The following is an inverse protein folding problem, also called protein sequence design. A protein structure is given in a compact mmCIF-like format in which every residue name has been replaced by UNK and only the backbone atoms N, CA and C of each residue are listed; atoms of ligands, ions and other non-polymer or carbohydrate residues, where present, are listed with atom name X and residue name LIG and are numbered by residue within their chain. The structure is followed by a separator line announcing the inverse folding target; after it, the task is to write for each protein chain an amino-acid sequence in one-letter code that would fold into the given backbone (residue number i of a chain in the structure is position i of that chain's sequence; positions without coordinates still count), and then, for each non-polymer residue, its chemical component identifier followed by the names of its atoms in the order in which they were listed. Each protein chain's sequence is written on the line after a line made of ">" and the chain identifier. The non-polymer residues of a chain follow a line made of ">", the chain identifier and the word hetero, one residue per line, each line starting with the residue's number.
data_IF_726869185158
#
_entry.id   IF_726869185158
#
_cell.length_a   1.000
_cell.length_b   1.000
_cell.length_c   1.000
_cell.angle_alpha   90.00
_cell.angle_beta   90.00
_cell.angle_gamma   90.00
#
_symmetry.space_group_name_H-M   'P 1'
#
loop_
_entity.id
_entity.type
_entity.pdbx_description
1 polymer ?
#
# COMPACT_ATOMS: atom_id res chain seq x y z
N UNK A 1 -34.71 41.19 -9.67
CA UNK A 1 -35.02 40.21 -9.01
C UNK A 1 -33.52 39.78 -8.07
N UNK A 2 -33.44 40.77 -6.39
CA UNK A 2 -32.90 40.19 -6.20
C UNK A 2 -33.34 39.23 -5.28
N UNK A 3 -32.39 37.94 -5.08
CA UNK A 3 -32.45 37.01 -4.23
C UNK A 3 -32.19 37.05 -2.81
N UNK A 4 -32.70 37.47 -1.72
CA UNK A 4 -32.43 37.41 -0.59
C UNK A 4 -32.03 36.05 0.15
N UNK A 5 -31.16 36.05 0.50
CA UNK A 5 -30.05 34.68 1.35
C UNK A 5 -30.72 34.02 2.77
N UNK A 6 -31.52 33.21 2.72
CA UNK A 6 -31.77 33.06 4.27
C UNK A 6 -31.19 32.16 4.80
N UNK A 7 -29.74 32.57 5.67
CA UNK A 7 -28.92 32.03 6.28
C UNK A 7 -29.56 30.93 7.33
N UNK A 8 -30.71 31.29 7.83
CA UNK A 8 -31.40 30.53 8.67
C UNK A 8 -31.67 28.86 7.75
N UNK A 9 -32.23 28.96 6.70
CA UNK A 9 -32.23 28.16 5.75
C UNK A 9 -31.20 27.32 5.54
N UNK A 10 -30.29 27.83 4.88
CA UNK A 10 -29.11 27.42 5.22
C UNK A 10 -28.54 26.63 5.81
N UNK A 11 -28.39 26.82 7.48
CA UNK A 11 -27.80 26.72 8.76
C UNK A 11 -28.71 25.18 9.16
N UNK A 12 -29.96 25.05 8.40
CA UNK A 12 -30.68 24.16 8.59
C UNK A 12 -30.48 22.86 7.96
N UNK A 13 -30.47 22.87 6.51
CA UNK A 13 -29.95 22.30 5.31
C UNK A 13 -28.40 21.75 5.61
N UNK A 14 -27.48 22.45 6.14
CA UNK A 14 -26.40 22.14 6.78
C UNK A 14 -26.39 21.40 7.79
N UNK A 15 -26.90 21.39 8.93
CA UNK A 15 -26.81 21.19 9.97
C UNK A 15 -27.78 20.02 9.69
N UNK A 16 -29.08 19.38 9.26
CA UNK A 16 -29.97 17.75 9.14
C UNK A 16 -28.80 17.49 8.11
N UNK A 17 -27.89 17.62 7.18
CA UNK A 17 -27.16 16.73 5.99
C UNK A 17 -25.95 16.02 6.70
N UNK A 18 -25.28 17.17 7.87
CA UNK A 18 -23.88 16.74 8.66
C UNK A 18 -24.78 15.62 9.46
N UNK A 19 -25.95 15.77 10.11
CA UNK A 19 -26.35 15.12 11.20
C UNK A 19 -26.68 13.46 10.44
N UNK A 20 -27.43 13.55 9.41
CA UNK A 20 -27.57 12.28 8.31
C UNK A 20 -26.19 11.85 8.68
N UNK A 21 -25.03 12.16 7.68
CA UNK A 21 -23.50 11.78 7.05
C UNK A 21 -23.08 10.98 8.59
N UNK A 22 -23.21 12.29 9.66
CA UNK A 22 -22.77 11.52 11.30
C UNK A 22 -23.30 10.09 11.38
N UNK A 23 -24.75 10.34 11.23
CA UNK A 23 -25.72 9.09 11.86
C UNK A 23 -25.43 7.82 10.94
N UNK A 24 -25.30 8.35 9.92
CA UNK A 24 -24.75 6.91 8.59
C UNK A 24 -23.42 6.56 8.91
N UNK A 25 -22.39 7.20 9.08
CA UNK A 25 -20.98 6.84 9.59
C UNK A 25 -20.84 6.31 10.45
N UNK A 26 -22.01 6.23 12.01
CA UNK A 26 -22.13 5.60 12.87
C UNK A 26 -22.85 4.26 12.87
N UNK A 27 -23.36 4.23 12.10
CA UNK A 27 -23.81 2.67 11.59
C UNK A 27 -23.46 2.17 11.04
N UNK A 28 -23.22 2.46 9.51
CA UNK A 28 -21.95 2.04 8.56
C UNK A 28 -21.46 0.95 8.66
N UNK A 29 -21.24 0.07 8.42
CA UNK A 29 -20.38 -1.33 8.09
C UNK A 29 -18.85 -0.65 7.63
N UNK A 30 -18.90 0.57 6.84
CA UNK A 30 -17.82 0.80 5.89
C UNK A 30 -17.36 2.09 6.25
N UNK A 31 -17.56 2.63 7.86
CA UNK A 31 -17.43 3.72 8.68
C UNK A 31 -15.95 4.06 8.31
N UNK A 32 -15.65 5.50 8.79
CA UNK A 32 -14.50 6.47 8.28
C UNK A 32 -14.63 7.36 9.77
N UNK A 33 -13.06 6.61 9.81
CA UNK A 33 -12.89 7.52 11.49
C UNK A 33 -12.42 9.09 11.10
N UNK A 34 -13.35 9.69 12.40
CA UNK A 34 -13.55 10.92 11.98
C UNK A 34 -11.89 11.72 12.35
N UNK A 35 -10.96 10.93 12.99
CA UNK A 35 -9.44 11.23 12.87
C UNK A 35 -8.68 10.18 12.14
N UNK A 36 -8.17 10.21 11.16
CA UNK A 36 -6.96 10.16 10.32
C UNK A 36 -6.07 9.60 11.23
N UNK A 37 -5.90 8.38 11.83
CA UNK A 37 -4.58 7.86 13.07
C UNK A 37 -3.72 7.45 11.30
N UNK A 38 -2.47 8.32 11.15
CA UNK A 38 -1.60 7.62 10.80
C UNK A 38 -0.43 6.42 11.04
N UNK A 39 -0.83 5.18 10.92
CA UNK A 39 0.11 3.89 10.75
C UNK A 39 1.98 4.80 10.70
N UNK A 40 2.37 4.50 12.28
CA UNK A 40 3.96 5.08 12.03
C UNK A 40 4.57 3.60 11.80
N UNK A 41 4.98 3.01 10.65
CA UNK A 41 5.73 2.19 10.11
C UNK A 41 7.32 2.83 10.48
N UNK A 42 8.38 2.00 11.21
CA UNK A 42 9.53 1.84 11.59
C UNK A 42 10.15 1.16 10.92
N UNK A 43 11.47 2.00 10.32
CA UNK A 43 12.09 2.00 9.38
C UNK A 43 13.26 0.53 10.42
N UNK A 44 13.96 -0.60 9.01
CA UNK A 44 14.77 -1.36 9.29
C UNK A 44 16.15 -0.57 9.68
N UNK A 45 16.58 -0.86 10.71
CA UNK A 45 17.56 -0.21 11.01
C UNK A 45 19.01 -1.23 10.60
N UNK A 46 20.28 -0.47 9.77
CA UNK A 46 21.36 -1.44 9.33
C UNK A 46 22.05 -2.27 9.94
N UNK A 47 22.35 -2.29 11.38
CA UNK A 47 22.67 -3.09 11.74
C UNK A 47 21.82 -4.27 12.19
N UNK A 48 20.72 -4.33 11.71
CA UNK A 48 19.48 -5.57 11.85
C UNK A 48 19.34 -6.45 10.63
N UNK A 49 20.22 -6.12 9.84
CA UNK A 49 20.36 -6.88 8.54
C UNK A 49 20.80 -8.55 8.73
N UNK A 50 21.12 -8.86 9.61
CA UNK A 50 20.33 -10.54 9.86
C UNK A 50 19.09 -10.18 10.04
N UNK A 51 18.18 -10.41 8.41
CA UNK A 51 16.96 -10.51 8.74
C UNK A 51 17.01 -12.35 9.68
N UNK A 52 16.44 -12.00 11.15
CA UNK A 52 16.55 -13.26 11.05
C UNK A 52 14.91 -13.82 10.84
N UNK A 53 14.39 -14.48 9.33
CA UNK A 53 13.54 -15.09 8.80
C UNK A 53 13.00 -15.41 9.68
N UNK A 54 13.07 -15.99 10.75
CA UNK A 54 12.53 -16.73 11.64
C UNK A 54 11.73 -15.92 13.02
N UNK A 55 12.07 -14.82 12.86
CA UNK A 55 11.34 -13.83 13.97
C UNK A 55 10.08 -13.09 12.76
N UNK A 56 9.12 -13.52 13.30
CA UNK A 56 7.20 -13.28 13.40
C UNK A 56 7.64 -11.43 13.30
N UNK A 57 7.41 -11.06 11.62
CA UNK A 57 7.03 -9.59 11.42
C UNK A 57 5.85 -9.42 11.59
N UNK A 58 5.13 -8.96 13.10
CA UNK A 58 3.93 -8.90 13.04
C UNK A 58 3.38 -7.93 12.48
N UNK A 59 4.26 -6.70 12.19
CA UNK A 59 4.09 -5.31 11.44
C UNK A 59 4.60 -5.17 10.03
N UNK A 60 4.60 -4.79 9.35
CA UNK A 60 5.13 -4.46 7.89
C UNK A 60 6.10 -3.62 8.64
N UNK A 61 7.53 -3.68 8.24
CA UNK A 61 8.56 -2.33 8.38
C UNK A 61 8.78 -1.84 6.65
N UNK A 62 9.21 -0.32 7.12
CA UNK A 62 10.08 -0.22 5.97
C UNK A 62 11.67 -0.22 5.92
N UNK A 63 11.81 -0.45 4.16
CA UNK A 63 13.37 -0.73 4.05
C UNK A 63 13.63 0.58 2.67
N UNK A 64 15.73 0.68 2.71
CA UNK A 64 15.86 2.02 2.11
C UNK A 64 15.75 1.14 0.68
N UNK A 65 16.32 1.77 -0.48
CA UNK A 65 16.91 1.45 -1.46
C UNK A 65 17.82 0.26 -1.69
N UNK A 66 18.58 0.99 -0.57
CA UNK A 66 19.52 -0.25 -0.63
C UNK A 66 20.05 -1.56 -0.24
N UNK A 67 18.93 -1.79 0.83
CA UNK A 67 18.22 -2.75 1.43
C UNK A 67 17.20 -3.59 0.66
N UNK A 68 16.87 -2.46 -0.32
CA UNK A 68 15.60 -3.34 -1.66
C UNK A 68 16.30 -4.08 -2.51
N UNK A 69 17.72 -3.53 -3.01
CA UNK A 69 18.53 -3.70 -4.09
C UNK A 69 18.98 -5.08 -3.61
N UNK A 70 19.84 -4.59 -2.21
CA UNK A 70 20.26 -6.36 -1.61
C UNK A 70 19.59 -7.70 -1.45
N UNK A 71 18.22 -7.21 -1.28
CA UNK A 71 17.29 -8.60 -1.26
C UNK A 71 16.69 -9.02 -2.48
N UNK A 72 17.12 -7.82 -3.71
CA UNK A 72 16.66 -8.34 -4.89
C UNK A 72 18.01 -9.29 -5.46
N UNK A 73 19.23 -8.92 -5.34
CA UNK A 73 20.23 -9.02 -5.81
C UNK A 73 20.45 -10.99 -4.85
N UNK A 74 20.13 -10.75 -3.97
CA UNK A 74 20.57 -11.98 -3.42
C UNK A 74 19.26 -12.89 -3.68
N UNK A 75 18.26 -12.42 -4.29
CA UNK A 75 16.86 -13.29 -4.21
C UNK A 75 16.20 -13.79 -3.29
N UNK A 76 16.24 -13.12 -2.47
CA UNK A 76 15.93 -13.43 -0.50
C UNK A 76 14.63 -13.20 -0.45
N UNK A 77 13.81 -12.24 -1.45
CA UNK A 77 12.21 -11.74 -1.35
C UNK A 77 11.71 -11.68 -2.89
N UNK A 78 10.53 -11.78 -2.81
CA UNK A 78 9.24 -11.74 -3.54
C UNK A 78 9.01 -9.88 -3.91
N UNK A 79 9.01 -9.30 -5.04
CA UNK A 79 8.56 -8.39 -5.11
C UNK A 79 7.07 -8.00 -5.22
N UNK A 80 6.24 -7.15 -4.77
CA UNK A 80 5.00 -7.18 -5.20
C UNK A 80 4.29 -5.03 -5.79
N UNK A 81 4.37 -5.14 -7.04
CA UNK A 81 3.93 -3.96 -7.61
C UNK A 81 2.25 -3.40 -7.11
N UNK A 82 2.23 -2.42 -6.48
CA UNK A 82 0.80 -2.16 -6.34
C UNK A 82 0.28 -1.36 -7.22
N UNK A 83 1.08 -0.47 -7.62
CA UNK A 83 0.60 -0.08 -9.67
C UNK A 83 -0.47 -0.25 -10.13
N UNK A 84 -1.37 0.23 -10.87
CA UNK A 84 -1.93 -0.24 -11.69
C UNK A 84 -1.07 -1.22 -13.11
N UNK A 85 -1.83 -1.89 -13.43
CA UNK A 85 -1.35 -2.67 -14.95
C UNK A 85 -1.00 -2.27 -16.00
N UNK A 86 -0.82 -0.63 -16.36
CA UNK A 86 -0.58 -0.03 -17.30
C UNK A 86 1.09 0.42 -17.02
N UNK A 87 1.15 1.04 -15.47
CA UNK A 87 2.34 1.32 -15.05
C UNK A 87 2.94 0.00 -14.77
N UNK A 88 2.58 -0.63 -14.08
CA UNK A 88 3.61 -2.42 -14.23
C UNK A 88 4.14 -2.75 -15.86
N UNK A 89 3.23 -2.78 -16.80
CA UNK A 89 3.68 -3.22 -18.08
C UNK A 89 4.56 -2.03 -18.35
N UNK A 90 4.46 -1.02 -18.60
CA UNK A 90 5.40 0.33 -18.66
C UNK A 90 6.90 -0.21 -18.34
N UNK A 91 7.05 -0.88 -17.25
CA UNK A 91 8.43 -1.10 -16.16
C UNK A 91 8.17 -1.33 -15.14
N UNK A 92 8.73 -2.68 -14.23
CA UNK A 92 8.35 -2.63 -13.19
C UNK A 92 10.15 -3.29 -12.42
N UNK A 93 9.77 -3.51 -11.26
CA UNK A 93 11.28 -4.18 -11.24
C UNK A 93 10.79 -5.84 -11.48
N UNK A 94 12.31 -6.85 -11.99
CA UNK A 94 11.89 -7.95 -12.72
C UNK A 94 11.53 -9.03 -11.85
N UNK A 95 10.48 -9.79 -12.06
CA UNK A 95 10.15 -11.11 -11.53
C UNK A 95 8.91 -10.25 -10.00
N UNK A 96 8.54 -8.99 -10.15
CA UNK A 96 7.71 -8.70 -9.40
C UNK A 96 6.33 -9.01 -10.16
N UNK A 97 5.32 -9.25 -8.79
CA UNK A 97 4.11 -9.60 -8.75
C UNK A 97 2.96 -8.35 -8.94
N UNK A 98 2.22 -7.96 -9.76
CA UNK A 98 1.81 -6.56 -10.17
C UNK A 98 -0.03 -7.42 -9.42
N UNK A 99 0.24 -6.49 -8.11
CA UNK A 99 -1.20 -6.56 -7.48
C UNK A 99 -2.08 -5.21 -7.05
N UNK A 100 -2.60 -4.60 -8.10
CA UNK A 100 -3.22 -3.40 -8.26
C UNK A 100 -4.10 -3.18 -6.68
N UNK A 101 -3.36 -1.94 -5.91
CA UNK A 101 -4.24 -1.81 -4.30
C UNK A 101 -5.85 -1.56 -4.19
N UNK A 102 -5.96 -0.89 -5.82
CA UNK A 102 -7.45 -0.27 -5.96
C UNK A 102 -8.22 -1.40 -6.14
N UNK A 103 -7.91 -1.91 -7.10
CA UNK A 103 -9.00 -3.36 -7.15
C UNK A 103 -7.96 -4.63 -6.70
N UNK A 104 -7.79 -4.62 -5.48
CA UNK A 104 -6.88 -5.81 -4.47
C UNK A 104 -8.51 -6.45 -4.13
N UNK A 105 -8.47 -7.97 -4.84
CA UNK A 105 -9.42 -8.85 -4.26
C UNK A 105 -8.63 -10.27 -3.21
N UNK A 106 -9.01 -10.31 -2.22
CA UNK A 106 -7.95 -11.10 -1.23
C UNK A 106 -8.90 -12.90 -1.99
N UNK A 107 -9.52 -13.19 -2.76
CA UNK A 107 -10.17 -14.47 -3.35
C UNK A 107 -9.39 -14.79 -4.84
N UNK A 108 -8.79 -13.49 -5.46
CA UNK A 108 -7.99 -13.61 -6.37
C UNK A 108 -7.06 -14.38 -6.74
N UNK A 109 -6.66 -15.23 -7.96
CA UNK A 109 -5.88 -16.36 -8.12
C UNK A 109 -4.56 -16.04 -7.58
N UNK A 110 -4.20 -14.76 -7.82
CA UNK A 110 -3.08 -14.47 -7.81
C UNK A 110 -2.81 -14.05 -6.27
N UNK A 111 -3.79 -13.53 -5.42
CA UNK A 111 -3.16 -13.66 -4.14
C UNK A 111 -3.19 -14.89 -3.28
N UNK A 112 -4.46 -15.83 -3.86
CA UNK A 112 -4.51 -17.09 -3.29
C UNK A 112 -3.20 -18.09 -3.57
N UNK A 113 -2.15 -17.87 -4.72
CA UNK A 113 -1.12 -18.65 -4.66
C UNK A 113 0.00 -18.18 -4.27
N UNK A 114 -0.21 -16.84 -3.56
CA UNK A 114 0.86 -16.73 -2.85
C UNK A 114 1.46 -17.43 -1.71
N UNK A 115 2.48 -17.64 -1.35
CA UNK A 115 3.00 -18.38 -0.36
C UNK A 115 3.31 -17.68 1.44
N UNK A 116 2.49 -17.86 2.26
CA UNK A 116 3.10 -17.18 3.52
C UNK A 116 3.87 -17.23 3.93
N UNK A 117 4.99 -18.53 3.48
CA UNK A 117 6.63 -18.47 3.98
C UNK A 117 7.33 -17.39 3.61
N UNK A 118 7.01 -17.02 2.53
CA UNK A 118 7.49 -15.96 2.05
C UNK A 118 8.11 -14.47 2.02
N UNK A 119 9.01 -14.23 1.93
CA UNK A 119 9.01 -12.57 2.03
C UNK A 119 8.95 -11.60 0.76
N UNK A 120 7.56 -10.95 1.41
CA UNK A 120 7.44 -9.84 0.48
C UNK A 120 7.81 -8.61 0.54
N UNK A 121 8.25 -7.86 -0.73
CA UNK A 121 8.45 -6.81 -0.83
C UNK A 121 7.79 -6.06 -1.28
N UNK A 122 6.60 -4.92 -0.72
CA UNK A 122 5.65 -3.79 -1.40
C UNK A 122 6.36 -2.53 -2.02
N UNK A 123 5.91 -2.52 -3.36
CA UNK A 123 6.34 -0.77 -3.42
C UNK A 123 5.44 -0.03 -4.43
N UNK A 124 5.34 0.66 -4.09
CA UNK A 124 4.54 1.68 -5.21
C UNK A 124 5.51 3.18 -6.50
N UNK A 125 5.03 3.93 -6.85
CA UNK A 125 5.15 4.81 -7.24
C UNK A 125 6.61 5.76 -6.36
N UNK A 126 6.30 6.30 -5.34
CA UNK A 126 7.29 6.90 -4.29
C UNK A 126 6.62 6.70 -2.83
N UNK A 127 7.52 7.60 -2.47
CA UNK A 127 7.18 7.89 -1.02
C UNK A 127 6.35 8.55 -0.59
N UNK A 128 5.45 9.49 -1.36
CA UNK A 128 4.06 9.92 -0.73
C UNK A 128 3.43 8.53 -1.37
N UNK A 129 3.29 7.72 -1.89
CA UNK A 129 2.36 6.67 -2.13
C UNK A 129 2.24 5.91 -1.11
N UNK A 130 0.61 5.92 -0.71
CA UNK A 130 0.00 5.16 0.30
C UNK A 130 -0.36 3.83 -0.30
N UNK A 131 -0.01 3.49 -1.30
CA UNK A 131 -0.88 1.82 -1.81
C UNK A 131 0.09 0.53 -1.64
N UNK A 132 1.48 1.16 -1.06
CA UNK A 132 2.39 0.05 -0.82
C UNK A 132 2.03 -0.23 0.66
N UNK A 133 1.65 0.88 1.53
CA UNK A 133 1.45 0.44 3.11
C UNK A 133 -0.46 -0.19 3.19
N UNK A 134 -0.98 0.08 2.19
CA UNK A 134 -2.50 0.08 2.26
C UNK A 134 -2.32 -1.77 1.73
N UNK A 135 -1.78 -2.27 0.95
CA UNK A 135 -1.60 -3.49 0.46
C UNK A 135 -0.87 -4.24 1.60
N UNK A 136 0.12 -3.69 2.12
CA UNK A 136 0.64 -4.29 3.24
C UNK A 136 0.14 -4.85 4.32
N UNK A 137 -0.95 -3.91 4.56
CA UNK A 137 -2.28 -4.05 5.73
C UNK A 137 -3.23 -4.88 5.38
N UNK A 138 -3.55 -4.88 4.38
CA UNK A 138 -4.98 -5.86 3.31
C UNK A 138 -3.64 -7.72 3.32
N UNK A 139 -2.55 -7.34 3.19
CA UNK A 139 -2.24 -8.89 3.09
C UNK A 139 -2.12 -9.41 4.30
N UNK A 140 -1.50 -8.36 5.46
CA UNK A 140 -1.14 -9.05 6.73
C UNK A 140 -2.57 -9.29 7.50
N UNK A 141 -3.54 -8.69 7.03
CA UNK A 141 -5.25 -9.49 7.30
C UNK A 141 -5.21 -10.97 7.38
N UNK A 142 -4.53 -11.25 5.92
CA UNK A 142 -4.85 -12.71 5.36
C UNK A 142 -3.64 -12.92 6.04
N UNK A 143 -2.88 -13.02 6.99
CA UNK A 143 -1.72 -13.73 7.70
C UNK A 143 -0.59 -13.57 7.12
N UNK A 144 -0.50 -12.59 6.58
CA UNK A 144 1.20 -12.98 5.70
C UNK A 144 1.84 -11.73 7.05
N UNK A 145 2.71 -12.71 7.21
CA UNK A 145 3.59 -12.25 8.47
C UNK A 145 5.19 -11.59 8.31
N UNK A 146 5.61 -11.84 6.82
CA UNK A 146 6.84 -11.39 6.07
C UNK A 146 6.42 -10.05 5.41
N UNK A 147 6.80 -8.99 5.37
CA UNK A 147 6.29 -8.15 4.62
C UNK A 147 7.32 -6.98 4.72
N UNK A 148 7.76 -6.29 3.84
CA UNK A 148 8.38 -5.31 4.03
C UNK A 148 7.92 -4.52 2.97
N UNK A 149 8.30 -2.90 2.96
CA UNK A 149 7.64 -1.69 2.24
C UNK A 149 8.54 -0.96 1.65
N UNK A 150 8.90 -0.91 0.19
CA UNK A 150 9.98 -0.21 0.10
C UNK A 150 8.88 0.98 -0.53
N UNK A 151 9.68 2.25 0.60
CA UNK A 151 8.76 3.52 0.65
C UNK A 151 8.84 4.13 -0.57
N UNK A 152 10.34 4.17 -1.22
CA UNK A 152 10.76 5.10 -2.11
C UNK A 152 10.46 4.63 -3.32
N UNK A 153 10.03 3.48 -3.27
CA UNK A 153 8.88 3.18 -4.46
C UNK A 153 10.13 2.81 -5.72
N UNK A 154 9.35 2.94 -7.00
CA UNK A 154 9.82 2.78 -8.46
C UNK A 154 10.54 3.71 -8.80
N UNK A 155 10.20 5.33 -8.63
CA UNK A 155 11.01 6.10 -8.58
C UNK A 155 12.16 6.53 -8.47
N UNK A 156 12.79 5.72 -7.37
CA UNK A 156 13.87 5.68 -6.56
C UNK A 156 15.17 4.39 -7.40
N UNK A 157 13.75 3.07 -7.61
CA UNK A 157 14.37 2.64 -8.73
C UNK A 157 14.94 2.57 -9.82
N UNK A 158 14.36 3.86 -10.34
CA UNK A 158 15.02 4.05 -12.26
C UNK A 158 16.22 5.37 -11.49
N UNK A 159 15.88 6.12 -10.95
CA UNK A 159 17.09 6.98 -10.52
C UNK A 159 18.30 6.40 -10.18
N UNK A 160 18.46 5.03 -9.90
CA UNK A 160 19.85 4.34 -9.45
C UNK A 160 19.80 3.59 -10.67
N UNK A 161 19.07 3.75 -11.19
CA UNK A 161 18.86 2.55 -12.90
C UNK A 161 19.60 1.34 -12.46
N UNK A 162 18.52 0.95 -11.33
CA UNK A 162 18.71 -0.59 -11.46
C UNK A 162 18.02 -1.35 -12.69
N UNK A 163 17.90 -2.15 -12.54
CA UNK A 163 17.62 -3.56 -13.34
C UNK A 163 16.24 -3.40 -13.40
N UNK A 164 15.76 -3.22 -14.99
CA UNK A 164 14.32 -3.03 -14.86
C UNK A 164 13.38 -4.52 -16.13
N UNK A 165 12.44 -4.54 -15.94
CA UNK A 165 11.45 -5.58 -16.47
C UNK A 165 10.22 -4.88 -17.38
N UNK A 166 9.89 -5.27 -18.47
CA UNK A 166 8.60 -4.78 -19.04
C UNK A 166 7.28 -6.09 -19.58
N UNK A 167 6.25 -5.83 -19.24
CA UNK A 167 5.29 -6.76 -19.45
C UNK A 167 4.71 -6.51 -20.26
N UNK A 168 3.70 -7.04 -21.26
CA UNK A 168 2.78 -7.39 -22.40
C UNK A 168 1.79 -7.02 -21.15
N UNK A 169 0.92 -6.06 -21.87
CA UNK A 169 -0.36 -6.17 -21.02
C UNK A 169 -1.70 -7.13 -21.57
N UNK A 170 -1.86 -8.36 -20.56
CA UNK A 170 -2.56 -8.71 -20.37
C UNK A 170 -3.99 -8.44 -19.70
#
# INVERSE_FOLDING_TARGET
>A
MTYEINFKKILTIIGVATSLGVFYNLISDNSVDFIRTEKVYKMVEDSSISIDLNQTIIEPRLISIEQAYQLFSSQSAIFIDSRDKWDFSDGHIPGAINIPEYNFDPGSKIVTNLDHKNLYIIYCNSDDCETSKKLANELLKLSFNKLLIFESGWDSWILKNYPIEKSELQ
#
